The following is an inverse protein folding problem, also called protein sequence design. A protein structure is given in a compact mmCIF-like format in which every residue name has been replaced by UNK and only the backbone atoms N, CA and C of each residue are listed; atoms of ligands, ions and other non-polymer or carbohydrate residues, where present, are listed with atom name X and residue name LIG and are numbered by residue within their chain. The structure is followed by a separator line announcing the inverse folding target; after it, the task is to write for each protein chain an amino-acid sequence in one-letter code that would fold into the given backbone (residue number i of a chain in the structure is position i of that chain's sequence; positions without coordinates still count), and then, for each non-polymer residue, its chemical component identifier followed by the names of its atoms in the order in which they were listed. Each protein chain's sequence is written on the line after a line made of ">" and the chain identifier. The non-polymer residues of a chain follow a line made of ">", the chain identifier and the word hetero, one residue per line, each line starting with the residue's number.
data_IF_673364100098
#
_entry.id   IF_673364100098
#
_cell.length_a   1.000
_cell.length_b   1.000
_cell.length_c   1.000
_cell.angle_alpha   90.00
_cell.angle_beta   90.00
_cell.angle_gamma   90.00
#
_symmetry.space_group_name_H-M   'P 1'
#
loop_
_entity.id
_entity.type
_entity.pdbx_description
1 polymer ?
#
# COMPACT_ATOMS: atom_id res chain seq x y z
N UNK A 1 -8.64 -9.24 8.41
CA UNK A 1 -8.64 -9.31 7.02
C UNK A 1 -9.20 -7.75 6.38
N UNK A 2 -10.25 -7.51 7.35
CA UNK A 2 -10.29 -5.63 7.32
C UNK A 2 -9.06 -4.89 7.07
N UNK A 3 -8.59 -4.91 8.12
CA UNK A 3 -7.23 -4.14 9.04
C UNK A 3 -6.27 -4.09 7.56
N UNK A 4 -5.93 -5.25 7.22
CA UNK A 4 -4.84 -5.44 6.09
C UNK A 4 -5.04 -4.53 4.87
N UNK A 5 -6.58 -4.81 4.30
CA UNK A 5 -7.03 -4.75 3.35
C UNK A 5 -7.15 -2.56 3.28
N UNK A 6 -7.66 -2.69 4.41
CA UNK A 6 -7.32 -1.07 4.83
C UNK A 6 -6.23 -0.45 4.69
N UNK A 7 -5.55 -1.10 5.30
CA UNK A 7 -4.13 -0.54 4.63
C UNK A 7 -3.29 -0.41 3.64
N UNK A 8 -3.69 -1.42 2.93
CA UNK A 8 -3.28 -1.66 1.60
C UNK A 8 -3.92 -0.43 0.42
N UNK A 9 -5.50 -0.31 0.50
CA UNK A 9 -6.31 0.32 0.16
C UNK A 9 -5.34 2.33 0.32
N UNK A 10 -5.51 2.37 1.69
CA UNK A 10 -4.80 3.87 2.50
C UNK A 10 -3.43 3.88 1.52
N UNK A 11 -2.49 3.00 1.70
CA UNK A 11 -0.97 3.33 0.95
C UNK A 11 -1.09 3.34 -0.17
N UNK A 12 -2.13 2.62 -1.25
CA UNK A 12 -2.44 2.90 -2.88
C UNK A 12 -2.75 4.01 -3.02
N UNK A 13 -4.09 4.75 -2.15
CA UNK A 13 -4.17 6.38 -2.49
C UNK A 13 -3.28 7.16 -1.97
N UNK A 14 -2.19 7.16 -0.96
CA UNK A 14 -1.56 8.11 -0.71
C UNK A 14 -0.46 7.41 -1.48
N UNK A 15 -0.39 6.68 -2.87
CA UNK A 15 0.84 6.40 -3.86
C UNK A 15 0.04 7.24 -4.91
N UNK A 16 -0.93 7.39 -4.71
CA UNK A 16 -1.37 8.58 -6.44
C UNK A 16 -1.21 10.16 -5.74
N UNK A 17 -1.73 10.31 -4.59
CA UNK A 17 -1.51 11.44 -3.81
C UNK A 17 -0.03 12.12 -4.44
N UNK A 18 1.12 11.60 -3.82
CA UNK A 18 2.30 11.76 -3.67
C UNK A 18 3.05 11.66 -4.83
N UNK A 19 2.46 11.04 -5.88
CA UNK A 19 2.32 10.70 -7.17
C UNK A 19 1.83 12.28 -8.47
N UNK A 20 0.89 12.53 -7.86
CA UNK A 20 0.15 14.02 -8.22
C UNK A 20 0.74 14.74 -8.02
N UNK A 21 1.16 14.97 -6.68
CA UNK A 21 1.70 16.27 -6.15
C UNK A 21 3.51 16.10 -6.01
N UNK A 22 4.31 15.10 -7.08
CA UNK A 22 5.17 15.75 -6.92
C UNK A 22 6.62 15.01 -5.98
N UNK A 23 5.50 14.48 -4.98
CA UNK A 23 6.84 13.71 -3.32
C UNK A 23 6.77 12.05 -3.74
N UNK A 24 7.91 12.33 -4.88
CA UNK A 24 8.75 10.85 -5.37
C UNK A 24 9.18 10.30 -4.39
N UNK A 25 10.13 10.64 -3.34
CA UNK A 25 10.30 10.04 -1.84
C UNK A 25 9.39 9.51 -1.50
N UNK A 26 8.09 9.82 -1.58
CA UNK A 26 6.56 9.26 -0.65
C UNK A 26 5.72 8.36 -1.13
N UNK A 27 6.09 8.42 -2.59
CA UNK A 27 5.27 8.20 -3.44
C UNK A 27 5.78 6.62 -3.66
N UNK A 28 7.37 6.68 -3.49
CA UNK A 28 7.94 5.13 -3.54
C UNK A 28 7.74 4.31 -2.43
N UNK A 29 7.54 4.82 -0.78
CA UNK A 29 7.69 4.58 0.26
C UNK A 29 6.25 3.90 0.33
N UNK A 30 4.92 4.79 -0.55
CA UNK A 30 3.69 4.03 -0.20
C UNK A 30 3.56 2.81 -1.24
N UNK A 31 4.54 3.07 -2.51
CA UNK A 31 4.75 1.12 -2.86
C UNK A 31 5.32 0.29 -2.05
N UNK A 32 6.20 0.80 -1.23
CA UNK A 32 6.49 -0.45 -0.59
C UNK A 32 5.91 -0.57 0.47
N UNK A 33 4.79 0.15 0.72
CA UNK A 33 4.33 -0.23 2.29
C UNK A 33 2.99 -1.21 1.62
N UNK A 34 2.46 -0.47 0.60
CA UNK A 34 1.30 -1.35 -0.46
C UNK A 34 1.69 -2.59 -0.66
N UNK A 35 2.98 -3.01 -1.18
CA UNK A 35 3.89 -4.28 -1.54
C UNK A 35 3.54 -5.10 -0.26
N UNK A 36 3.81 -4.80 0.66
CA UNK A 36 4.47 -5.24 2.52
C UNK A 36 2.74 -5.66 2.55
N UNK A 37 1.36 -4.67 2.45
CA UNK A 37 0.07 -5.45 2.45
C UNK A 37 -0.09 -6.86 1.57
N UNK A 38 -0.27 -6.15 0.53
CA UNK A 38 -0.54 -7.43 -0.35
C UNK A 38 0.24 -8.74 -0.34
N UNK A 39 1.75 -8.89 0.15
CA UNK A 39 2.44 -9.99 0.46
C UNK A 39 1.46 -10.93 1.79
N UNK A 40 1.02 -9.57 2.50
CA UNK A 40 0.63 -10.54 4.11
C UNK A 40 -0.93 -10.81 3.52
N UNK A 41 -1.86 -10.17 2.86
CA UNK A 41 -3.01 -10.51 2.22
C UNK A 41 -2.77 -12.03 1.44
N UNK A 42 -2.10 -12.12 0.93
CA UNK A 42 -1.70 -13.47 -0.03
C UNK A 42 -1.32 -14.56 0.65
N UNK A 43 -0.78 -14.45 1.79
CA UNK A 43 -0.29 -15.08 2.72
C UNK A 43 -1.36 -15.49 3.90
N UNK A 44 -2.20 -14.92 4.42
CA UNK A 44 -3.63 -14.92 4.62
C UNK A 44 -4.57 -15.93 4.18
N UNK A 45 -4.41 -15.80 2.94
CA UNK A 45 -5.56 -16.21 2.25
C UNK A 45 -5.06 -17.98 1.59
N UNK A 46 -3.62 -17.78 1.84
CA UNK A 46 -3.05 -19.05 1.06
C UNK A 46 -3.06 -20.40 2.73
N UNK A 47 -3.75 -19.92 4.07
CA UNK A 47 -3.65 -20.67 5.10
C UNK A 47 -5.10 -20.87 5.14
#
# INVERSE_FOLDING_TARGET
>A
MNDLNNKYENAKLNSIEFMKTGQISAYFNALLEMNKYKRLLTAVIAN
#
